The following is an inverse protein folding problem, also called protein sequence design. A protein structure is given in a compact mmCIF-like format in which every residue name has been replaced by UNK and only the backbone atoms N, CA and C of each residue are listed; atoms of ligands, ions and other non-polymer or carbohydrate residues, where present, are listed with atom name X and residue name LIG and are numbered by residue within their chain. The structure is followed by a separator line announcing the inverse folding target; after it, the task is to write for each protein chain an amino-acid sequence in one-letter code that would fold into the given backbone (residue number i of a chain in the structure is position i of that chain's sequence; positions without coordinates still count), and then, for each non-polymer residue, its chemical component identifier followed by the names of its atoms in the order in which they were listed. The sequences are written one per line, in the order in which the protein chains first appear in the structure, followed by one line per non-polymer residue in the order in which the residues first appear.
data_IF_652229227000
#
_entry.id   IF_652229227000
#
_cell.length_a   1.000
_cell.length_b   1.000
_cell.length_c   1.000
_cell.angle_alpha   90.00
_cell.angle_beta   90.00
_cell.angle_gamma   90.00
#
_symmetry.space_group_name_H-M   'P 1'
#
loop_
_entity.id
_entity.type
_entity.pdbx_description
1 polymer ?
#
# COMPACT_ATOMS: atom_id res chain seq x y z
N UNK A 1 28.16 -75.29 -1.77
CA UNK A 1 27.03 -74.00 -2.31
C UNK A 1 26.66 -73.05 -0.90
N UNK A 2 26.49 -72.43 -1.54
CA UNK A 2 25.91 -70.78 -0.94
C UNK A 2 26.37 -70.09 -0.73
N UNK A 3 25.99 -68.89 -2.01
CA UNK A 3 26.65 -67.01 -2.13
C UNK A 3 25.53 -66.18 -1.16
N UNK A 4 26.00 -65.57 -0.28
CA UNK A 4 25.74 -64.48 0.51
C UNK A 4 25.53 -63.25 -0.61
N UNK A 5 23.83 -62.92 -1.53
CA UNK A 5 24.03 -61.21 -1.96
C UNK A 5 23.62 -60.54 -0.94
N UNK A 6 24.69 -59.45 -0.49
CA UNK A 6 24.01 -57.93 0.27
C UNK A 6 23.69 -57.22 -0.70
N UNK A 7 22.06 -56.59 -0.67
CA UNK A 7 21.41 -56.11 -1.35
C UNK A 7 21.78 -54.48 -0.81
N UNK A 8 22.44 -54.03 -1.07
CA UNK A 8 22.92 -52.60 -0.76
C UNK A 8 21.87 -51.59 -1.03
N UNK A 9 20.71 -50.85 -0.63
CA UNK A 9 19.66 -50.30 -0.76
C UNK A 9 19.99 -48.66 -0.32
N UNK A 10 20.23 -48.39 -1.78
CA UNK A 10 20.26 -46.67 -1.62
C UNK A 10 19.49 -45.31 -1.70
N UNK A 11 19.50 -45.13 -0.48
CA UNK A 11 18.34 -44.19 -0.01
C UNK A 11 18.59 -42.70 -0.68
N UNK A 12 17.33 -42.66 -1.37
CA UNK A 12 18.31 -40.82 -2.30
C UNK A 12 17.40 -40.29 -0.97
N UNK A 13 17.75 -39.50 -0.74
CA UNK A 13 17.97 -37.93 0.13
C UNK A 13 17.27 -37.22 -0.65
N UNK A 14 15.67 -37.11 -0.87
CA UNK A 14 15.64 -35.56 -1.50
C UNK A 14 15.26 -34.55 -0.64
N UNK A 15 16.54 -34.00 -0.87
CA UNK A 15 16.22 -32.45 0.15
C UNK A 15 14.68 -31.83 -0.86
N UNK A 16 13.99 -31.53 -0.15
CA UNK A 16 12.89 -30.54 -0.32
C UNK A 16 13.26 -29.58 0.04
N UNK A 17 13.75 -28.46 -0.47
CA UNK A 17 14.22 -26.99 -0.91
C UNK A 17 13.12 -26.53 -0.16
N UNK A 18 12.79 -25.99 1.07
CA UNK A 18 11.59 -24.96 1.38
C UNK A 18 11.60 -23.43 0.90
N UNK A 19 10.92 -23.29 0.10
CA UNK A 19 10.93 -21.78 -0.66
C UNK A 19 11.67 -21.27 0.82
N UNK A 20 12.66 -20.44 0.95
CA UNK A 20 12.60 -19.41 2.19
C UNK A 20 12.54 -17.99 1.30
N UNK A 21 11.14 -17.39 2.35
CA UNK A 21 10.54 -17.03 2.05
C UNK A 21 11.58 -15.69 2.07
N UNK A 22 11.85 -14.30 1.48
CA UNK A 22 12.82 -13.35 1.77
C UNK A 22 12.27 -12.65 3.12
N UNK A 23 12.86 -12.35 3.76
CA UNK A 23 12.39 -12.29 5.32
C UNK A 23 12.51 -10.66 5.00
N UNK A 24 11.08 -9.84 6.26
CA UNK A 24 10.81 -8.72 5.68
C UNK A 24 12.13 -7.64 5.43
N UNK A 25 11.76 -6.62 4.74
CA UNK A 25 13.07 -5.34 4.58
C UNK A 25 13.00 -4.75 6.10
N UNK A 26 14.69 -4.51 6.38
CA UNK A 26 14.46 -4.11 7.87
C UNK A 26 13.53 -2.57 8.01
N UNK A 27 13.65 -1.91 6.72
CA UNK A 27 12.79 -0.39 7.11
C UNK A 27 11.27 -0.78 7.87
N UNK A 28 10.36 -2.41 7.16
CA UNK A 28 9.06 -2.20 7.90
C UNK A 28 9.13 -3.19 8.75
N UNK A 29 9.93 -3.60 9.03
CA UNK A 29 9.58 -4.26 10.65
C UNK A 29 9.69 -4.20 11.54
N UNK A 30 9.36 -2.64 11.57
CA UNK A 30 9.04 -1.42 12.70
C UNK A 30 7.88 -0.95 11.96
N UNK A 31 6.80 -0.84 13.27
CA UNK A 31 5.72 0.17 12.77
C UNK A 31 5.88 1.89 13.48
N UNK A 32 6.99 1.78 14.88
CA UNK A 32 7.67 2.70 14.93
C UNK A 32 8.22 4.20 13.57
N UNK A 33 7.48 5.06 14.34
CA UNK A 33 7.69 6.70 13.12
C UNK A 33 9.33 6.90 13.50
N UNK A 34 10.06 7.08 12.09
CA UNK A 34 11.44 7.26 11.81
C UNK A 34 11.31 8.57 11.66
N UNK A 35 12.15 9.35 12.32
CA UNK A 35 12.73 10.69 12.19
C UNK A 35 13.58 10.52 11.28
N UNK A 36 13.41 11.79 10.11
CA UNK A 36 14.31 11.61 9.15
C UNK A 36 14.38 13.12 8.75
N UNK A 37 15.53 13.72 8.47
CA UNK A 37 15.63 14.66 7.24
C UNK A 37 16.03 14.50 5.81
N UNK A 38 15.31 15.50 5.24
CA UNK A 38 15.10 15.36 3.68
C UNK A 38 15.91 17.15 3.14
N UNK A 39 17.12 16.96 2.72
CA UNK A 39 17.59 18.15 2.27
C UNK A 39 18.03 18.08 0.76
N UNK A 40 17.28 19.20 -0.29
CA UNK A 40 17.44 18.59 -1.22
C UNK A 40 17.32 20.24 -1.93
N UNK A 41 17.29 20.57 -3.62
CA UNK A 41 16.46 21.84 -4.15
C UNK A 41 15.52 21.21 -4.10
N UNK A 42 14.65 21.32 -3.20
CA UNK A 42 12.96 21.45 -2.93
C UNK A 42 11.86 21.91 -4.17
N UNK A 43 12.57 23.05 -4.17
CA UNK A 43 11.92 24.43 -5.04
C UNK A 43 12.49 23.97 -6.28
N UNK A 44 12.92 23.88 -6.66
CA UNK A 44 13.11 23.26 -8.30
C UNK A 44 12.69 22.29 -8.53
N UNK A 45 13.01 20.83 -7.65
CA UNK A 45 12.05 19.67 -7.91
C UNK A 45 10.63 20.12 -7.89
N UNK A 46 9.74 21.32 -7.37
CA UNK A 46 8.75 21.65 -7.12
C UNK A 46 8.40 22.67 -8.38
N UNK A 47 9.36 23.19 -8.72
CA UNK A 47 9.03 23.79 -10.35
C UNK A 47 8.77 22.79 -11.96
N UNK A 48 9.50 21.70 -11.39
CA UNK A 48 8.90 20.50 -12.56
C UNK A 48 8.24 19.93 -12.61
N UNK A 49 7.07 20.18 -11.65
CA UNK A 49 5.76 19.49 -11.50
C UNK A 49 4.67 19.35 -12.92
N UNK A 50 4.83 20.36 -13.50
CA UNK A 50 4.24 20.46 -14.45
C UNK A 50 4.79 19.69 -16.07
N UNK A 51 5.94 18.84 -15.88
CA UNK A 51 6.79 18.60 -16.80
C UNK A 51 6.22 17.16 -16.73
N UNK A 52 6.48 16.39 -17.80
CA UNK A 52 6.08 14.84 -18.18
C UNK A 52 7.11 14.23 -17.31
N UNK A 53 8.93 14.54 -17.91
CA UNK A 53 10.14 14.18 -17.77
C UNK A 53 10.46 15.09 -16.67
N UNK A 54 10.63 14.97 -15.69
CA UNK A 54 11.23 15.73 -14.14
C UNK A 54 12.88 14.84 -14.19
N UNK A 55 13.10 16.31 -13.52
CA UNK A 55 14.58 16.06 -13.67
C UNK A 55 14.61 15.52 -12.00
N UNK A 56 15.98 14.71 -11.68
CA UNK A 56 16.26 14.51 -10.59
C UNK A 56 16.86 15.47 -9.75
N UNK A 57 16.73 15.67 -8.33
CA UNK A 57 17.51 16.89 -7.89
C UNK A 57 18.37 15.50 -6.73
N UNK A 58 19.79 16.11 -6.97
CA UNK A 58 20.33 15.63 -5.87
C UNK A 58 20.52 16.25 -4.44
N UNK A 59 20.47 15.44 -3.85
CA UNK A 59 19.59 15.96 -1.88
C UNK A 59 20.84 14.53 -1.00
N UNK A 60 20.23 14.96 0.30
CA UNK A 60 20.63 14.27 1.29
C UNK A 60 19.58 13.55 2.16
N UNK A 61 19.33 12.36 2.69
CA UNK A 61 18.67 11.76 3.61
C UNK A 61 19.30 11.42 4.54
N UNK A 62 19.21 12.23 5.97
CA UNK A 62 19.10 11.55 7.25
C UNK A 62 18.53 11.01 8.02
N UNK A 63 18.39 9.90 8.75
CA UNK A 63 17.48 9.42 10.00
C UNK A 63 18.85 8.79 11.17
N UNK A 64 18.38 8.65 11.97
CA UNK A 64 18.67 8.25 13.57
C UNK A 64 18.51 6.65 14.24
N UNK A 65 19.13 6.30 13.67
CA UNK A 65 18.37 4.94 14.63
C UNK A 65 18.62 4.83 16.45
N UNK A 66 17.65 4.11 16.43
CA UNK A 66 17.71 3.62 18.44
C UNK A 66 18.43 3.88 18.97
N UNK A 67 19.61 3.24 18.57
CA UNK A 67 21.22 3.77 18.97
C UNK A 67 21.57 4.66 19.04
N UNK A 68 20.75 5.85 18.59
CA UNK A 68 21.23 7.16 18.24
C UNK A 68 22.69 7.50 16.91
N UNK A 69 22.88 5.86 16.81
CA UNK A 69 23.47 6.15 15.02
C UNK A 69 22.92 7.47 14.28
N UNK A 70 23.63 8.72 13.65
CA UNK A 70 23.20 9.32 12.79
C UNK A 70 23.86 8.54 11.16
N UNK A 71 22.83 8.26 10.01
CA UNK A 71 23.32 7.71 9.05
C UNK A 71 22.86 8.59 8.35
N UNK A 72 23.90 9.18 6.69
CA UNK A 72 23.48 10.26 5.78
C UNK A 72 23.54 9.12 4.76
N UNK A 73 22.74 9.48 3.99
CA UNK A 73 22.39 8.39 2.97
C UNK A 73 22.06 9.68 1.35
N UNK A 74 23.32 9.93 0.52
CA UNK A 74 23.08 10.68 -1.33
C UNK A 74 21.23 9.70 -1.55
N UNK A 75 20.73 10.66 -1.98
CA UNK A 75 19.03 10.50 -2.60
C UNK A 75 19.15 10.96 -3.60
N UNK A 76 18.52 10.89 -4.31
CA UNK A 76 17.94 11.72 -5.49
C UNK A 76 16.44 11.85 -5.80
N UNK A 77 15.58 13.13 -5.63
CA UNK A 77 14.29 12.82 -5.18
C UNK A 77 13.51 13.80 -6.53
N UNK A 78 12.35 13.61 -6.63
CA UNK A 78 11.51 14.26 -7.95
C UNK A 78 10.16 13.91 -7.62
N UNK A 79 9.29 14.61 -8.28
CA UNK A 79 8.27 14.74 -8.12
C UNK A 79 7.43 13.70 -8.84
N UNK A 80 5.83 13.16 -7.93
CA UNK A 80 5.52 11.44 -8.36
C UNK A 80 4.22 11.81 -8.23
N UNK A 81 3.37 11.13 -8.97
CA UNK A 81 1.74 10.97 -9.57
C UNK A 81 1.29 12.09 -10.06
N UNK A 82 0.40 12.06 -10.56
CA UNK A 82 -0.62 12.56 -11.61
C UNK A 82 -1.62 13.80 -11.25
N UNK A 83 -2.59 13.68 -9.83
CA UNK A 83 -3.07 14.53 -9.68
C UNK A 83 -2.74 15.25 -8.53
N UNK A 84 -2.29 14.80 -7.71
CA UNK A 84 -1.59 15.50 -6.74
C UNK A 84 -0.18 16.31 -6.35
N UNK A 85 0.57 15.38 -8.24
CA UNK A 85 1.71 16.19 -8.57
C UNK A 85 1.67 17.85 -8.79
N UNK A 86 -0.01 17.81 -9.96
CA UNK A 86 -0.39 19.42 -10.61
C UNK A 86 -0.98 19.97 -9.46
N UNK A 87 -1.48 19.70 -8.18
CA UNK A 87 -2.39 20.30 -8.05
C UNK A 87 -2.14 20.78 -6.28
N UNK A 88 -1.23 19.74 -5.72
CA UNK A 88 -0.93 20.17 -4.43
C UNK A 88 0.04 21.23 -4.25
N UNK A 89 0.25 22.12 -2.87
CA UNK A 89 1.13 23.02 -2.47
C UNK A 89 2.20 22.39 -2.21
N UNK A 90 2.50 21.11 -1.96
CA UNK A 90 3.47 20.74 -1.69
C UNK A 90 3.05 19.03 -2.77
N UNK A 91 3.75 18.85 -3.76
CA UNK A 91 3.64 17.78 -4.69
C UNK A 91 4.20 16.42 -4.18
N UNK A 92 3.73 15.15 -4.23
CA UNK A 92 4.07 14.48 -3.41
C UNK A 92 6.00 13.77 -3.85
N UNK A 93 7.11 13.34 -3.44
CA UNK A 93 8.06 13.07 -3.85
C UNK A 93 8.09 11.68 -4.24
N UNK A 94 9.26 11.22 -4.69
CA UNK A 94 10.17 9.69 -4.95
C UNK A 94 11.01 10.29 -4.53
N UNK A 95 11.78 9.04 -3.55
CA UNK A 95 13.42 8.62 -3.31
C UNK A 95 13.58 7.62 -4.14
N UNK A 96 15.19 8.34 -4.17
CA UNK A 96 15.90 7.22 -5.14
C UNK A 96 17.06 7.09 -5.21
N UNK A 97 17.58 6.00 -3.67
CA UNK A 97 19.05 5.80 -3.38
C UNK A 97 19.89 4.97 -4.45
N UNK A 98 21.31 4.84 -3.92
CA UNK A 98 21.88 4.18 -5.26
C UNK A 98 21.47 2.91 -4.02
N UNK A 99 21.45 2.25 -5.07
CA UNK A 99 21.26 0.32 -4.61
C UNK A 99 22.71 0.03 -3.06
N UNK A 100 24.17 0.29 -3.72
CA UNK A 100 25.18 0.29 -3.19
C UNK A 100 25.01 1.01 -1.66
N UNK A 101 24.81 1.77 -1.44
CA UNK A 101 24.55 3.00 -0.67
C UNK A 101 23.67 2.47 0.85
N UNK A 102 23.18 1.43 -0.13
CA UNK A 102 21.57 1.24 1.20
C UNK A 102 21.73 -0.32 1.50
N UNK A 103 22.73 -0.82 1.14
CA UNK A 103 23.01 -2.22 1.67
C UNK A 103 23.33 -1.89 2.85
N UNK A 104 23.11 -3.04 3.92
CA UNK A 104 24.21 -3.14 5.18
C UNK A 104 23.54 -1.85 5.97
N UNK A 105 22.51 -1.04 5.39
CA UNK A 105 21.31 -0.13 6.35
C UNK A 105 20.01 -0.51 7.09
N UNK A 106 19.27 0.65 7.16
CA UNK A 106 17.58 0.55 7.62
C UNK A 106 16.95 0.22 5.82
N UNK A 107 17.44 1.23 4.73
CA UNK A 107 17.01 0.98 3.73
C UNK A 107 17.60 -0.53 3.02
N UNK A 108 18.13 -1.31 3.43
CA UNK A 108 18.44 -2.23 2.48
C UNK A 108 17.11 -2.58 2.04
N UNK A 109 17.58 -3.49 0.54
CA UNK A 109 16.57 -3.74 -0.37
C UNK A 109 15.63 -2.53 -0.92
N UNK A 110 15.67 -1.34 0.09
CA UNK A 110 14.97 -0.45 -0.45
C UNK A 110 15.09 0.88 -1.52
N UNK A 111 16.08 0.62 -2.18
CA UNK A 111 16.80 1.98 -2.88
C UNK A 111 15.60 2.83 -3.68
N UNK A 112 14.04 2.73 -3.61
CA UNK A 112 12.81 3.53 -4.22
C UNK A 112 11.76 3.70 -4.08
N UNK A 113 11.18 4.43 -3.09
CA UNK A 113 10.67 4.70 -1.95
C UNK A 113 9.95 5.64 -2.88
N UNK A 114 8.39 5.57 -2.54
CA UNK A 114 7.09 6.50 -2.71
C UNK A 114 7.24 7.12 -1.60
N UNK A 115 7.08 8.27 -1.35
CA UNK A 115 7.38 8.85 -0.70
C UNK A 115 5.38 9.57 -0.11
N UNK A 116 4.44 9.12 0.71
CA UNK A 116 3.39 10.05 0.70
C UNK A 116 3.60 11.21 2.18
N UNK A 117 2.89 12.40 1.31
CA UNK A 117 2.94 13.36 2.42
C UNK A 117 1.76 14.26 2.24
N UNK A 118 1.70 14.98 2.73
CA UNK A 118 0.57 16.13 2.85
C UNK A 118 0.50 17.38 1.87
N UNK A 119 -0.30 16.99 0.99
CA UNK A 119 -1.23 17.66 0.22
C UNK A 119 -0.61 19.68 0.43
N UNK A 120 -1.02 19.72 1.54
CA UNK A 120 -0.63 21.25 2.04
C UNK A 120 -0.05 20.87 3.36
N UNK A 121 0.55 22.16 4.53
CA UNK A 121 0.74 22.44 5.92
C UNK A 121 -0.13 22.53 6.69
N UNK A 122 -1.36 22.81 6.37
CA UNK A 122 -2.75 22.56 7.07
C UNK A 122 -2.81 20.92 8.33
N UNK A 123 -3.11 21.07 9.73
CA UNK A 123 -3.38 19.85 10.56
C UNK A 123 -4.41 18.86 9.99
N UNK A 124 -5.83 19.05 9.02
CA UNK A 124 -6.08 18.07 8.55
C UNK A 124 -5.39 17.57 7.31
N UNK A 125 -4.27 18.16 6.55
CA UNK A 125 -3.92 17.33 5.64
C UNK A 125 -3.04 16.51 6.16
N UNK A 126 -2.26 16.44 7.28
CA UNK A 126 -1.26 15.66 7.82
C UNK A 126 -2.67 14.50 8.88
N UNK A 127 -3.23 14.66 9.16
CA UNK A 127 -4.61 13.69 9.95
C UNK A 127 -4.86 12.44 8.26
N UNK A 128 -4.70 13.29 7.16
CA UNK A 128 -5.60 12.58 6.05
C UNK A 128 -4.60 11.59 5.59
N UNK A 129 -2.79 11.92 6.12
CA UNK A 129 -1.78 10.94 5.84
C UNK A 129 -1.83 9.32 6.72
N UNK A 130 -2.02 10.18 8.18
CA UNK A 130 -1.98 9.23 9.34
C UNK A 130 -3.48 8.72 8.55
N UNK A 131 -4.55 8.64 8.72
CA UNK A 131 -5.63 7.73 7.77
C UNK A 131 -5.27 6.92 6.39
N UNK A 132 -4.18 7.32 5.56
CA UNK A 132 -4.19 6.72 4.65
C UNK A 132 -2.73 5.38 4.76
N UNK A 133 -2.19 5.78 5.56
CA UNK A 133 -1.35 4.99 6.14
C UNK A 133 -1.88 3.84 6.90
N UNK A 134 -3.09 4.53 7.91
CA UNK A 134 -4.18 3.32 8.91
C UNK A 134 -5.07 2.13 7.55
N UNK A 135 -5.47 2.35 6.54
CA UNK A 135 -5.46 1.86 5.66
C UNK A 135 -4.75 0.74 4.88
N UNK A 136 -3.57 1.10 4.88
CA UNK A 136 -2.43 0.45 4.44
C UNK A 136 -2.42 -0.86 5.59
N UNK A 137 -2.36 -0.49 7.06
CA UNK A 137 -2.23 -1.38 7.66
C UNK A 137 -3.13 -2.36 8.28
N UNK A 138 -4.48 -1.32 7.59
CA UNK A 138 -5.71 -2.44 7.48
C UNK A 138 -5.85 -3.60 6.76
N UNK A 139 -5.02 -3.43 5.69
CA UNK A 139 -4.91 -4.45 4.84
C UNK A 139 -3.59 -5.44 5.25
N UNK A 140 -2.76 -5.41 5.94
CA UNK A 140 -1.37 -5.81 6.27
C UNK A 140 -2.57 -6.79 7.77
N UNK A 141 -3.16 -6.54 8.22
CA UNK A 141 -3.83 -7.13 9.18
C UNK A 141 -4.99 -8.60 8.69
N UNK A 142 -5.07 -7.99 7.16
CA UNK A 142 -6.42 -9.06 6.62
C UNK A 142 -5.40 -9.93 5.71
N UNK A 143 -4.20 -9.41 5.06
CA UNK A 143 -3.11 -10.31 4.35
C UNK A 143 -1.59 -10.52 3.91
N UNK A 144 -1.15 -11.14 4.11
CA UNK A 144 0.50 -10.99 3.84
C UNK A 144 0.76 -10.61 1.90
N UNK A 145 -0.58 -10.72 1.57
CA UNK A 145 -0.37 -10.03 0.18
C UNK A 145 -0.54 -8.41 0.09
N UNK A 146 0.02 -7.70 1.08
CA UNK A 146 -0.08 -5.69 1.09
C UNK A 146 1.28 -5.35 1.14
N UNK A 147 1.39 -4.32 0.56
CA UNK A 147 2.80 -3.40 0.12
C UNK A 147 2.74 -3.30 1.38
N UNK A 148 4.11 -3.47 2.27
CA UNK A 148 4.18 -2.71 3.61
C UNK A 148 4.59 -1.13 3.62
N UNK A 149 4.68 -0.67 4.99
CA UNK A 149 4.18 1.29 4.93
C UNK A 149 4.98 1.28 6.23
N UNK A 150 5.85 2.23 6.20
CA UNK A 150 6.14 3.14 7.34
C UNK A 150 5.69 4.65 7.53
N UNK A 151 5.30 4.95 8.60
CA UNK A 151 5.41 6.35 9.08
C UNK A 151 7.11 7.02 9.40
N UNK A 152 6.71 8.01 8.97
CA UNK A 152 7.73 8.81 9.15
C UNK A 152 7.64 10.41 9.35
N UNK A 153 8.30 11.31 10.43
CA UNK A 153 8.35 12.44 10.59
C UNK A 153 9.24 12.88 9.93
N UNK A 154 8.90 14.11 8.67
CA UNK A 154 9.92 13.90 7.80
C UNK A 154 10.34 15.74 7.85
N UNK A 155 11.19 15.87 8.29
CA UNK A 155 12.16 17.52 8.41
C UNK A 155 12.77 17.86 6.53
N UNK A 156 12.01 18.85 5.86
CA UNK A 156 12.29 19.39 5.09
C UNK A 156 13.18 20.11 4.73
N UNK A 157 13.90 20.46 3.75
CA UNK A 157 15.44 21.70 3.80
C UNK A 157 15.67 21.66 2.20
N UNK A 158 15.07 23.04 2.13
CA UNK A 158 15.41 23.25 0.32
C UNK A 158 16.99 23.48 1.00
N UNK A 159 17.58 23.46 0.28
CA UNK A 159 19.42 23.20 -0.11
C UNK A 159 18.98 24.93 -0.97
N UNK A 160 18.42 25.31 -1.53
CA UNK A 160 18.15 26.33 -2.18
C UNK A 160 18.02 27.58 -1.53
N UNK A 161 17.54 27.62 -0.22
CA UNK A 161 17.18 29.01 0.54
C UNK A 161 15.48 29.48 0.63
N UNK A 162 14.96 28.64 -0.66
CA UNK A 162 13.74 29.25 -1.40
C UNK A 162 12.52 28.94 -0.64
N UNK A 163 12.72 28.33 0.16
CA UNK A 163 11.55 27.56 1.01
C UNK A 163 12.39 27.63 2.54
N UNK A 164 11.41 28.37 3.48
CA UNK A 164 11.63 27.69 4.60
C UNK A 164 11.52 26.52 5.31
N UNK A 165 12.63 25.64 5.90
CA UNK A 165 12.54 24.43 6.62
C UNK A 165 11.05 24.05 7.25
N UNK A 166 9.89 22.98 6.92
CA UNK A 166 8.91 22.28 7.16
C UNK A 166 8.97 20.90 7.88
N UNK A 167 8.37 20.67 8.70
CA UNK A 167 7.79 18.95 8.96
C UNK A 167 7.15 18.47 9.14
N UNK A 168 6.83 17.80 8.56
CA UNK A 168 5.04 16.73 8.29
C UNK A 168 5.23 15.34 8.93
N UNK A 169 4.72 14.84 9.12
CA UNK A 169 4.11 13.12 9.35
C UNK A 169 3.90 13.06 7.42
N UNK A 170 4.42 11.81 7.31
CA UNK A 170 4.77 11.18 6.23
C UNK A 170 4.79 9.96 6.84
N UNK A 171 4.74 8.65 5.09
CA UNK A 171 5.12 7.68 5.35
C UNK A 171 5.62 6.92 3.93
N UNK A 172 6.63 6.32 4.02
CA UNK A 172 6.86 5.28 2.90
C UNK A 172 6.00 3.80 2.18
N UNK A 173 6.33 3.63 1.16
CA UNK A 173 5.33 2.57 1.03
C UNK A 173 6.91 1.45 0.50
N UNK A 174 6.56 0.62 0.73
CA UNK A 174 7.50 -0.86 -0.19
C UNK A 174 7.68 -0.90 -1.72
N UNK A 175 8.80 -0.83 -2.36
CA UNK A 175 8.91 -0.83 -3.72
C UNK A 175 8.12 -2.42 -4.02
N UNK A 176 7.61 -2.17 -5.33
CA UNK A 176 6.79 -3.35 -5.69
C UNK A 176 7.68 -4.77 -6.28
N UNK A 177 8.99 -4.24 -6.24
CA UNK A 177 9.72 -5.51 -7.16
C UNK A 177 10.17 -6.03 -5.96
N UNK A 178 10.24 -5.18 -4.55
CA UNK A 178 10.83 -5.81 -3.41
C UNK A 178 9.95 -6.26 -2.38
N UNK A 179 8.53 -6.30 -2.74
CA UNK A 179 7.48 -7.05 -2.44
C UNK A 179 7.15 -8.44 -3.22
N UNK A 180 7.66 -8.22 -4.10
CA UNK A 180 7.57 -9.90 -5.25
C UNK A 180 8.52 -10.24 -5.20
N UNK A 181 9.69 -9.81 -4.63
CA UNK A 181 10.70 -10.52 -3.67
C UNK A 181 10.59 -11.05 -2.84
N UNK A 182 9.94 -10.78 -1.44
CA UNK A 182 9.41 -10.79 -0.46
C UNK A 182 8.33 -12.06 -0.66
N UNK A 183 7.15 -12.32 -1.52
CA UNK A 183 6.09 -13.53 -1.97
C UNK A 183 6.53 -13.94 -2.69
N UNK A 184 8.07 -14.49 -2.93
CA UNK A 184 8.33 -15.54 -4.43
C UNK A 184 7.58 -15.11 -5.38
N UNK A 185 7.32 -13.69 -5.80
CA UNK A 185 6.34 -13.44 -7.34
C UNK A 185 7.45 -12.58 -8.04
N UNK A 186 6.36 -12.52 -9.31
CA UNK A 186 7.30 -11.77 -10.18
C UNK A 186 5.73 -10.40 -10.10
N UNK A 187 6.45 -8.83 -11.05
CA UNK A 187 5.64 -7.94 -11.37
C UNK A 187 5.28 -8.10 -12.43
N UNK A 188 4.06 -8.06 -12.76
CA UNK A 188 3.15 -8.54 -14.32
C UNK A 188 2.95 -7.35 -14.96
N UNK A 189 3.41 -6.97 -15.93
CA UNK A 189 3.03 -5.49 -17.08
C UNK A 189 2.48 -6.03 -17.74
N UNK A 190 1.30 -5.70 -18.09
CA UNK A 190 0.27 -6.13 -19.07
C UNK A 190 -0.83 -5.24 -19.14
N UNK A 191 -1.45 -4.31 -20.72
CA UNK A 191 -2.25 -3.71 -21.17
C UNK A 191 -3.04 -3.86 -20.69
N UNK A 192 -4.06 -5.01 -20.57
CA UNK A 192 -5.16 -5.43 -19.83
C UNK A 192 -5.00 -6.62 -19.46
N UNK A 193 -5.81 -7.18 -18.17
CA UNK A 193 -5.93 -8.77 -17.94
C UNK A 193 -7.30 -9.23 -18.00
N UNK A 194 -7.60 -10.17 -18.42
CA UNK A 194 -8.51 -10.82 -18.17
C UNK A 194 -9.25 -11.81 -16.77
N UNK A 195 -10.58 -11.40 -16.52
CA UNK A 195 -10.70 -11.62 -15.67
C UNK A 195 -10.07 -12.99 -14.81
N UNK A 196 -10.34 -13.82 -15.73
CA UNK A 196 -10.10 -15.56 -15.91
C UNK A 196 -8.63 -15.94 -15.11
N UNK A 197 -7.90 -14.62 -15.38
CA UNK A 197 -6.43 -14.54 -15.25
C UNK A 197 -6.29 -14.42 -13.77
N UNK A 198 -6.98 -13.60 -12.95
CA UNK A 198 -7.11 -13.21 -11.39
C UNK A 198 -6.99 -14.51 -10.29
N UNK A 199 -6.76 -14.35 -9.52
CA UNK A 199 -6.91 -15.52 -8.53
C UNK A 199 -8.01 -14.73 -7.27
N UNK A 200 -9.48 -15.45 -8.13
CA UNK A 200 -10.76 -15.15 -7.50
C UNK A 200 -10.89 -15.18 -5.91
N UNK A 201 -10.22 -15.76 -4.99
CA UNK A 201 -10.59 -15.19 -3.43
C UNK A 201 -9.82 -14.29 -3.35
N UNK A 202 -8.46 -14.17 -3.90
CA UNK A 202 -8.11 -12.83 -3.71
C UNK A 202 -7.93 -11.55 -4.01
N UNK A 203 -9.01 -11.76 -5.33
CA UNK A 203 -9.27 -10.55 -6.19
C UNK A 203 -10.62 -9.99 -4.55
N UNK A 204 -11.41 -11.02 -4.41
CA UNK A 204 -12.62 -10.90 -3.46
C UNK A 204 -12.44 -10.48 -2.38
N UNK A 205 -11.12 -10.60 -1.75
CA UNK A 205 -10.83 -10.25 -0.25
C UNK A 205 -10.68 -8.58 -0.72
N UNK A 206 -9.74 -8.41 -1.88
CA UNK A 206 -9.51 -6.93 -2.37
C UNK A 206 -10.87 -5.87 -2.74
N UNK A 207 -12.10 -6.66 -2.87
CA UNK A 207 -12.81 -5.77 -3.57
C UNK A 207 -13.31 -5.31 -2.24
N UNK A 208 -13.66 -6.71 -1.23
CA UNK A 208 -14.31 -6.78 0.15
C UNK A 208 -13.41 -5.32 0.62
N UNK A 209 -12.01 -5.15 0.85
CA UNK A 209 -11.38 -4.63 1.62
C UNK A 209 -11.78 -3.20 0.81
N UNK A 210 -11.38 -2.74 -0.22
CA UNK A 210 -11.94 -1.74 -0.85
C UNK A 210 -13.40 -0.96 -0.58
N UNK A 211 -14.33 -1.71 -0.15
CA UNK A 211 -15.76 -1.16 0.34
C UNK A 211 -15.68 -0.82 1.75
N UNK A 212 -14.48 -1.74 2.59
CA UNK A 212 -14.40 -1.73 3.74
C UNK A 212 -14.24 0.15 4.11
N UNK A 213 -12.94 0.29 3.19
CA UNK A 213 -12.03 1.80 3.32
C UNK A 213 -12.82 2.65 2.74
N UNK A 214 -14.21 2.16 1.99
CA UNK A 214 -15.01 3.27 1.09
C UNK A 214 -14.23 3.65 0.23
N UNK A 215 -13.28 2.95 -0.25
CA UNK A 215 -12.79 3.64 -1.77
C UNK A 215 -13.04 2.63 -2.87
N UNK A 216 -13.37 3.62 -3.89
CA UNK A 216 -14.13 3.37 -5.32
C UNK A 216 -13.01 3.74 -6.38
N UNK A 217 -11.84 4.33 -6.31
CA UNK A 217 -10.95 4.52 -7.14
C UNK A 217 -9.88 3.74 -7.46
N UNK A 218 -10.43 2.51 -7.58
CA UNK A 218 -9.62 1.12 -8.45
C UNK A 218 -10.36 0.48 -9.50
N UNK A 219 -9.45 -0.17 -10.30
CA UNK A 219 -9.96 -1.35 -11.23
C UNK A 219 -8.61 -2.26 -11.32
N UNK A 220 -9.06 -3.78 -10.88
CA UNK A 220 -7.74 -4.78 -11.22
C UNK A 220 -7.76 -5.44 -12.60
N UNK A 221 -8.98 -4.65 -13.65
CA UNK A 221 -8.89 -5.24 -14.97
C UNK A 221 -8.53 -4.29 -16.42
N UNK A 222 -8.40 -2.93 -15.91
CA UNK A 222 -8.14 -1.88 -16.40
C UNK A 222 -7.48 -0.61 -15.90
N UNK A 223 -7.09 0.11 -16.93
CA UNK A 223 -6.55 1.27 -16.55
C UNK A 223 -6.85 2.33 -17.20
N UNK A 224 -6.97 4.04 -17.16
CA UNK A 224 -7.28 4.99 -17.66
C UNK A 224 -6.17 5.11 -19.30
N UNK A 225 -6.91 4.95 -20.38
CA UNK A 225 -6.31 4.81 -21.47
C UNK A 225 -4.93 5.46 -21.57
N UNK A 226 -4.33 5.05 -22.52
CA UNK A 226 -3.15 5.31 -22.33
C UNK A 226 -1.96 4.73 -21.39
N UNK A 227 -2.44 3.59 -20.51
CA UNK A 227 -1.43 2.95 -19.23
C UNK A 227 -1.81 2.06 -19.41
N UNK A 228 -1.13 0.98 -18.77
CA UNK A 228 -1.25 -0.72 -18.88
C UNK A 228 -1.92 -0.93 -17.31
N UNK A 229 -2.48 -1.59 -17.67
CA UNK A 229 -3.56 -1.90 -16.46
C UNK A 229 -2.83 -1.85 -14.98
N UNK A 230 -3.28 -2.21 -13.80
CA UNK A 230 -5.00 -1.26 -13.84
C UNK A 230 -4.44 0.43 -12.96
N UNK A 231 -5.75 0.48 -12.57
CA UNK A 231 -5.67 1.66 -11.64
C UNK A 231 -5.90 1.19 -10.32
N UNK A 232 -4.68 1.79 -9.49
CA UNK A 232 -4.47 1.47 -8.09
C UNK A 232 -4.16 0.27 -7.63
N UNK A 233 -4.09 -0.81 -8.55
CA UNK A 233 -3.57 -2.33 -8.42
C UNK A 233 -2.06 -2.27 -9.11
N UNK A 234 -0.85 -3.02 -7.94
CA UNK A 234 -0.08 -3.35 -9.16
C UNK A 234 -0.48 -5.32 -8.82
N UNK A 235 -0.05 -5.76 -10.08
CA UNK A 235 -0.57 -7.39 -10.23
C UNK A 235 1.12 -7.89 -9.98
N UNK A 236 0.72 -8.85 -9.17
CA UNK A 236 1.77 -9.87 -9.19
C UNK A 236 1.21 -11.36 -9.09
N UNK A 237 2.15 -11.97 -10.07
CA UNK A 237 2.22 -13.78 -9.93
C UNK A 237 3.61 -14.61 -9.86
N UNK A 238 3.46 -15.65 -9.09
CA UNK A 238 4.52 -16.88 -9.08
C UNK A 238 4.98 -17.08 -9.90
N UNK A 239 6.07 -17.95 -9.86
CA UNK A 239 6.83 -18.01 -11.11
C UNK A 239 5.95 -20.12 -11.75
N UNK A 240 5.21 -19.76 -11.84
CA UNK A 240 4.70 -21.27 -12.36
C UNK A 240 3.10 -20.95 -13.39
N UNK A 241 3.30 -21.47 -14.14
CA UNK A 241 2.61 -21.83 -15.48
C UNK A 241 1.15 -21.52 -15.25
N UNK A 242 0.28 -22.12 -14.13
CA UNK A 242 -0.89 -22.54 -13.55
C UNK A 242 -1.25 -21.43 -12.62
N UNK A 243 0.23 -20.32 -12.29
CA UNK A 243 -0.51 -20.06 -10.71
C UNK A 243 -1.20 -18.46 -11.58
N UNK A 244 -2.11 -17.87 -10.76
CA UNK A 244 -3.16 -16.91 -11.01
C UNK A 244 -2.59 -15.70 -10.67
N UNK A 245 -3.30 -14.39 -11.07
CA UNK A 245 -2.45 -13.29 -10.87
C UNK A 245 -3.14 -12.70 -9.53
N UNK A 246 -2.41 -12.30 -8.76
CA UNK A 246 -2.77 -11.56 -7.31
C UNK A 246 -2.68 -10.52 -7.78
N UNK A 247 -4.21 -9.39 -7.60
CA UNK A 247 -3.70 -8.34 -7.26
C UNK A 247 -3.88 -7.61 -5.87
N UNK A 248 -2.66 -6.56 -5.87
CA UNK A 248 -2.10 -6.01 -4.77
C UNK A 248 -2.67 -3.96 -4.73
N UNK A 249 -3.94 -4.00 -3.79
CA UNK A 249 -4.18 -2.62 -3.55
C UNK A 249 -3.47 -1.63 -3.18
N UNK A 250 -3.19 -0.44 -3.78
CA UNK A 250 -2.44 0.52 -3.45
C UNK A 250 -3.40 1.96 -3.70
N UNK A 251 -2.73 3.45 -3.09
CA UNK A 251 -3.35 4.69 -3.30
C UNK A 251 -4.34 4.89 -2.75
N UNK A 252 -4.73 5.12 -0.93
CA UNK A 252 -5.76 5.08 -0.66
C UNK A 252 -6.07 6.36 -0.24
N UNK A 253 -5.96 7.33 -0.92
CA UNK A 253 -5.81 8.63 -0.40
C UNK A 253 -7.41 9.16 -0.99
N UNK A 254 -7.97 9.07 -2.10
CA UNK A 254 -9.47 8.83 -2.30
C UNK A 254 -10.36 8.20 -1.48
N UNK A 255 -9.45 7.15 -0.51
CA UNK A 255 -11.21 6.11 0.36
C UNK A 255 -11.81 7.16 0.70
N UNK A 256 -13.13 6.85 1.16
CA UNK A 256 -14.05 7.03 2.42
C UNK A 256 -13.45 7.33 3.71
N UNK A 257 -12.46 6.43 3.86
CA UNK A 257 -11.75 6.76 5.39
C UNK A 257 -10.82 7.64 5.62
N UNK A 258 -10.21 7.80 4.25
CA UNK A 258 -9.60 9.11 4.64
C UNK A 258 -10.25 10.69 4.53
N UNK A 259 -11.27 10.87 3.15
CA UNK A 259 -12.16 11.66 3.29
C UNK A 259 -11.49 12.98 2.58
N UNK A 260 -10.21 12.54 2.48
CA UNK A 260 -9.40 13.71 1.42
C UNK A 260 -10.30 14.97 0.97
N UNK A 261 -9.97 16.20 1.19
CA UNK A 261 -10.81 17.11 0.25
C UNK A 261 -11.13 17.24 -0.90
N UNK A 262 -10.26 16.84 -1.41
CA UNK A 262 -9.85 16.82 -2.86
C UNK A 262 -10.61 15.40 -3.54
N UNK A 263 -10.80 14.23 -2.72
CA UNK A 263 -11.62 12.70 -3.04
C UNK A 263 -12.75 13.33 -3.64
N UNK A 264 -13.14 12.63 -4.57
CA UNK A 264 -14.17 12.74 -5.06
C UNK A 264 -14.86 11.07 -5.74
N UNK A 265 -16.11 10.63 -5.47
CA UNK A 265 -16.42 9.28 -6.31
C UNK A 265 -16.36 9.49 -7.87
N UNK A 266 -16.07 8.47 -8.43
CA UNK A 266 -16.47 8.57 -10.17
C UNK A 266 -17.83 9.30 -10.37
N UNK A 267 -18.01 9.67 -11.39
CA UNK A 267 -19.09 10.51 -11.77
C UNK A 267 -20.25 9.30 -12.27
N UNK A 268 -19.91 8.04 -12.27
CA UNK A 268 -21.26 7.11 -12.87
C UNK A 268 -21.26 6.61 -11.88
N UNK A 269 -21.36 6.80 -10.47
CA UNK A 269 -21.38 5.98 -8.95
C UNK A 269 -22.80 6.65 -8.85
N UNK A 270 -23.85 6.09 -8.13
CA UNK A 270 -24.65 6.73 -7.24
C UNK A 270 -24.46 7.17 -6.08
N UNK A 271 -23.01 7.83 -6.08
CA UNK A 271 -23.07 8.57 -4.38
C UNK A 271 -22.37 9.76 -4.71
N UNK A 272 -22.83 10.21 -3.61
CA UNK A 272 -22.64 12.10 -3.82
C UNK A 272 -20.83 12.30 -3.12
N UNK A 273 -20.58 11.51 -2.01
CA UNK A 273 -19.48 11.64 -1.33
C UNK A 273 -18.75 10.28 -0.92
N UNK A 274 -17.18 10.19 -1.72
CA UNK A 274 -16.63 9.23 -0.99
C UNK A 274 -16.51 8.76 0.62
N UNK A 275 -17.52 9.22 1.60
CA UNK A 275 -17.96 8.41 2.78
C UNK A 275 -19.27 7.45 2.75
N UNK A 276 -20.20 7.89 1.47
CA UNK A 276 -20.91 6.73 0.82
C UNK A 276 -20.21 5.15 0.38
N UNK A 277 -19.74 4.19 1.14
CA UNK A 277 -19.80 2.84 0.62
C UNK A 277 -20.13 2.56 -0.74
N UNK A 278 -19.72 2.47 -1.35
CA UNK A 278 -20.70 1.56 -2.89
C UNK A 278 -19.38 0.42 -3.41
N UNK A 279 -20.19 -0.75 -3.55
CA UNK A 279 -19.50 -2.13 -3.62
C UNK A 279 -19.49 -2.15 -5.48
N UNK A 280 -18.37 -2.37 -6.04
CA UNK A 280 -17.67 -2.39 -6.96
C UNK A 280 -17.57 -3.46 -7.18
N UNK A 281 -17.37 -4.63 -6.80
CA UNK A 281 -16.75 -5.92 -7.05
C UNK A 281 -18.05 -6.98 -7.41
N UNK A 282 -17.24 -7.82 -7.87
CA UNK A 282 -18.05 -9.08 -9.02
C UNK A 282 -18.69 -9.97 -8.03
N UNK A 283 -19.84 -10.43 -8.63
CA UNK A 283 -20.57 -11.80 -8.14
C UNK A 283 -19.28 -13.24 -7.69
N UNK A 284 -19.68 -13.80 -6.41
CA UNK A 284 -18.54 -14.64 -6.14
C UNK A 284 -19.89 -15.47 -5.34
N UNK A 285 -19.33 -17.10 -5.32
CA UNK A 285 -19.68 -18.32 -5.04
C UNK A 285 -20.01 -18.01 -3.36
N UNK A 286 -21.05 -18.67 -2.97
CA UNK A 286 -21.51 -18.46 -1.44
C UNK A 286 -20.21 -19.03 -0.48
N UNK A 287 -19.44 -19.66 -1.20
CA UNK A 287 -18.58 -20.13 -0.55
C UNK A 287 -17.14 -19.09 -0.19
N UNK A 288 -16.67 -18.71 -1.39
CA UNK A 288 -16.24 -17.60 -0.95
C UNK A 288 -16.05 -16.34 0.04
N UNK A 289 -17.63 -16.06 -0.66
CA UNK A 289 -18.28 -14.72 0.41
C UNK A 289 -18.18 -15.08 1.44
N UNK A 290 -18.67 -16.30 2.34
CA UNK A 290 -18.63 -16.64 3.75
C UNK A 290 -17.35 -16.58 4.21
N UNK A 291 -16.26 -17.21 3.26
CA UNK A 291 -14.73 -17.28 3.96
C UNK A 291 -14.46 -15.83 4.44
N UNK A 292 -14.54 -14.76 3.11
CA UNK A 292 -14.48 -13.07 3.44
C UNK A 292 -14.84 -12.83 4.54
N UNK A 293 -16.34 -12.57 4.73
CA UNK A 293 -16.89 -12.28 5.71
C UNK A 293 -16.77 -12.90 7.03
N UNK A 294 -16.28 -14.18 7.11
CA UNK A 294 -15.51 -14.61 8.54
C UNK A 294 -14.34 -14.36 8.53
N UNK A 295 -13.41 -13.68 7.43
CA UNK A 295 -11.98 -13.64 7.39
C UNK A 295 -12.15 -12.16 8.34
N UNK A 296 -13.29 -11.19 7.79
CA UNK A 296 -13.33 -9.63 8.06
C UNK A 296 -13.57 -8.97 9.33
N UNK A 297 -14.65 -9.93 9.54
CA UNK A 297 -15.44 -10.01 10.92
C UNK A 297 -14.68 -10.56 12.08
N UNK A 298 -13.71 -11.27 12.08
CA UNK A 298 -12.61 -12.37 12.75
C UNK A 298 -11.41 -11.26 13.31
N UNK A 299 -11.28 -10.07 12.31
CA UNK A 299 -10.42 -8.82 12.98
C UNK A 299 -11.32 -7.50 12.97
N UNK A 300 -12.44 -7.59 13.54
CA UNK A 300 -12.78 -6.06 13.61
C UNK A 300 -12.40 -5.69 14.91
N UNK A 301 -12.33 -6.38 15.90
CA UNK A 301 -11.15 -5.64 17.24
C UNK A 301 -10.09 -5.11 16.77
N UNK A 302 -9.19 -6.02 16.07
CA UNK A 302 -7.98 -5.72 15.83
C UNK A 302 -8.11 -4.28 14.57
N UNK A 303 -8.70 -4.50 14.08
CA UNK A 303 -8.97 -2.71 12.55
C UNK A 303 -9.38 -1.88 13.54
N UNK A 304 -10.42 -1.86 14.45
CA UNK A 304 -10.99 -1.03 14.89
C UNK A 304 -9.68 -0.54 16.16
N UNK A 305 -9.54 -1.35 16.91
CA UNK A 305 -8.04 -0.96 17.62
C UNK A 305 -7.24 0.04 16.87
N UNK A 306 -6.82 -0.83 16.06
CA UNK A 306 -5.65 0.26 15.56
C UNK A 306 -5.78 1.91 14.89
N UNK A 307 -7.43 2.58 14.72
CA UNK A 307 -7.85 3.74 14.68
C UNK A 307 -7.95 4.16 16.19
N UNK A 308 -8.45 3.58 17.04
CA UNK A 308 -8.25 3.90 18.09
C UNK A 308 -7.60 4.22 18.77
N UNK A 309 -6.42 3.78 18.56
CA UNK A 309 -5.22 3.84 19.59
C UNK A 309 -4.11 4.46 19.08
N UNK A 310 -4.33 4.78 17.99
CA UNK A 310 -3.28 5.45 17.00
C UNK A 310 -2.92 6.86 18.14
N UNK A 311 -1.66 6.78 17.54
CA UNK A 311 -1.17 7.90 18.77
C UNK A 311 -0.52 9.52 17.98
N UNK A 312 -1.25 9.49 16.70
CA UNK A 312 -1.01 10.09 15.51
C UNK A 312 -2.31 10.61 14.76
N UNK A 313 -3.66 10.34 15.67
CA UNK A 313 -4.72 10.95 15.29
C UNK A 313 -5.26 11.89 15.95
N UNK A 314 -6.25 13.12 15.85
CA UNK A 314 -6.69 13.58 17.12
C UNK A 314 -7.73 13.39 17.25
N UNK A 315 -8.33 13.44 18.50
CA UNK A 315 -9.80 12.82 18.96
C UNK A 315 -10.93 12.56 17.98
N UNK A 316 -11.01 14.18 16.75
CA UNK A 316 -12.19 14.07 16.32
C UNK A 316 -11.95 12.95 14.82
N UNK A 317 -10.82 13.13 14.59
CA UNK A 317 -10.31 11.59 13.41
C UNK A 317 -10.13 10.57 13.75
N UNK A 318 -9.86 9.90 15.04
CA UNK A 318 -10.31 8.53 16.01
C UNK A 318 -12.19 8.42 15.56
N UNK A 319 -12.70 9.14 16.53
CA UNK A 319 -13.83 9.00 16.41
C UNK A 319 -14.58 8.74 15.08
N UNK A 320 -14.24 9.98 14.07
CA UNK A 320 -14.49 9.67 13.16
C UNK A 320 -14.55 8.38 12.03
N UNK A 321 -13.18 7.96 12.59
CA UNK A 321 -12.45 6.96 11.77
C UNK A 321 -13.29 4.93 12.79
N UNK A 322 -13.23 5.59 13.65
CA UNK A 322 -13.78 4.17 14.54
C UNK A 322 -15.52 4.18 14.28
N UNK A 323 -16.21 4.93 14.06
CA UNK A 323 -17.45 5.12 13.81
C UNK A 323 -17.63 4.71 12.42
N UNK A 324 -17.29 5.30 11.29
CA UNK A 324 -16.96 4.33 10.05
C UNK A 324 -16.59 2.94 10.06
N UNK A 325 -15.58 2.26 10.71
CA UNK A 325 -14.99 1.39 10.37
C UNK A 325 -16.33 0.10 11.09
N UNK A 326 -16.94 0.72 12.83
CA UNK A 326 -18.12 -0.40 12.88
C UNK A 326 -19.16 -0.06 12.09
N UNK A 327 -19.45 0.88 11.37
CA UNK A 327 -20.70 1.02 10.70
C UNK A 327 -20.28 0.02 9.72
N UNK A 328 -19.05 -0.34 9.18
CA UNK A 328 -19.31 -1.00 8.12
C UNK A 328 -19.10 -2.74 8.68
N UNK A 329 -18.43 -3.41 10.05
CA UNK A 329 -18.56 -4.24 10.61
C UNK A 329 -20.11 -4.86 11.15
N UNK A 330 -20.68 -3.32 11.21
CA UNK A 330 -22.10 -3.85 11.45
C UNK A 330 -22.98 -4.23 10.23
N UNK A 331 -22.48 -3.58 9.15
CA UNK A 331 -23.55 -3.96 8.04
C UNK A 331 -22.90 -5.54 7.82
N UNK A 332 -21.60 -5.67 7.72
CA UNK A 332 -20.83 -6.78 7.38
C UNK A 332 -21.79 -7.95 8.32
N UNK A 333 -21.99 -7.86 9.64
CA UNK A 333 -22.83 -9.06 10.28
C UNK A 333 -23.80 -9.03 10.19
N UNK A 334 -24.63 -8.13 10.06
CA UNK A 334 -26.27 -8.51 9.46
C UNK A 334 -26.22 -8.87 8.01
N UNK A 335 -27.05 -10.16 7.80
CA UNK A 335 -27.27 -10.81 7.00
C UNK A 335 -27.89 -10.03 5.59
N UNK A 336 -29.02 -9.27 6.48
CA UNK A 336 -29.91 -8.36 5.29
C UNK A 336 -29.11 -7.27 4.95
N UNK A 337 -28.64 -6.63 6.02
CA UNK A 337 -27.67 -5.80 5.30
C UNK A 337 -26.80 -5.89 4.63
N UNK A 338 -25.58 -7.34 4.70
CA UNK A 338 -24.47 -7.44 4.15
C UNK A 338 -25.38 -7.78 2.54
N UNK A 339 -26.33 -8.70 2.69
CA UNK A 339 -27.38 -9.50 1.62
C UNK A 339 -27.00 -8.28 0.14
N UNK A 340 -27.83 -7.25 1.01
CA UNK A 340 -28.24 -6.04 -0.08
C UNK A 340 -27.21 -4.89 -0.13
N UNK A 341 -26.04 -5.11 0.53
CA UNK A 341 -25.05 -4.07 -0.02
C UNK A 341 -23.84 -4.93 -0.53
N UNK A 342 -23.69 -5.75 -0.79
CA UNK A 342 -22.33 -6.79 -1.34
C UNK A 342 -23.01 -7.79 -2.02
N UNK A 343 -23.66 -8.68 -2.01
CA UNK A 343 -24.36 -9.53 -2.57
C UNK A 343 -25.31 -8.90 -3.85
N UNK A 344 -26.29 -8.37 -3.69
CA UNK A 344 -27.17 -7.79 -4.59
C UNK A 344 -26.40 -6.62 -5.24
N UNK A 345 -25.19 -5.96 -4.82
CA UNK A 345 -24.88 -5.23 -5.83
C UNK A 345 -23.20 -5.71 -6.48
N UNK A 346 -22.90 -7.07 -6.72
CA UNK A 346 -22.17 -7.01 -7.01
C UNK A 346 -22.62 -7.38 -8.65
N UNK A 347 -21.12 -7.10 -9.30
CA UNK A 347 -21.41 -6.97 -10.84
C UNK A 347 -21.24 -8.26 -11.79
N UNK A 348 -22.29 -8.72 -12.06
CA UNK A 348 -22.33 -10.34 -13.27
C UNK A 348 -21.07 -10.19 -13.41
#
# INVERSE_FOLDING_TARGET
MRAQHIKITLLTICMMATPVSASEAPLFQSDQMLNVVLTAPLSQAYSERKKEDRLWMQGQFAYKTSDGTTYRTPVSVRTRGVFRRLNCKLPPLRLNFKKKQVAGTLFEGQDKLKLVAPCATDKQSQQDIVLEYLAYKSLEILTNDALKSRLMRVSYVDSDGKRKPWTHIGFVIEDDKNMARRMGMEVVTAPHINRSQLDVKKTALVELFQLMIGNTDYSTIRSPAGKDCCHNIELMKAESASSKITPIPYDFDSAGIVNAKYAKPPDHLPISNVRRRYFTGRCRTPEIWAANFALFNGKRTEIVSLFANSPHLDERNKKSSVDYMNAFFDMLSDKKKRDRQVIGKCRE
#
